data_IF_846672128590
#
_entry.id   IF_846672128590
#
_cell.length_a   1.000
_cell.length_b   1.000
_cell.length_c   1.000
_cell.angle_alpha   90.00
_cell.angle_beta   90.00
_cell.angle_gamma   90.00
#
_symmetry.space_group_name_H-M   'P 1'
#
loop_
_entity.id
_entity.type
_entity.pdbx_description
1 polymer ?
#
# COMPACT_ATOMS: atom_id res chain seq x y z
N UNK A 1 36.93 -22.01 25.96
CA UNK A 1 36.85 -21.46 24.53
C UNK A 1 35.29 -21.55 23.72
N UNK A 2 34.36 -20.82 24.85
CA UNK A 2 32.81 -21.19 24.53
C UNK A 2 32.13 -20.05 24.65
N UNK A 3 32.30 -18.86 24.26
CA UNK A 3 31.25 -17.60 24.49
C UNK A 3 30.75 -17.80 22.54
N UNK A 4 31.21 -18.59 21.98
CA UNK A 4 30.75 -17.71 20.93
C UNK A 4 29.50 -19.10 20.14
N UNK A 5 29.45 -20.36 21.35
CA UNK A 5 28.62 -21.26 20.93
C UNK A 5 26.94 -20.88 21.03
N UNK A 6 26.92 -19.87 22.19
CA UNK A 6 25.77 -19.52 22.48
C UNK A 6 24.98 -18.28 21.38
N UNK A 7 25.57 -17.76 20.97
CA UNK A 7 25.14 -16.54 19.50
C UNK A 7 24.60 -17.62 18.54
N UNK A 8 25.22 -18.64 18.10
CA UNK A 8 25.01 -19.53 17.19
C UNK A 8 22.97 -20.25 17.08
N UNK A 9 22.99 -20.35 18.05
CA UNK A 9 21.42 -20.20 18.22
C UNK A 9 20.13 -19.21 18.35
N UNK A 10 20.73 -18.36 17.01
CA UNK A 10 19.90 -17.86 16.46
C UNK A 10 19.03 -18.28 14.97
N UNK A 11 17.51 -18.54 15.78
CA UNK A 11 17.55 -19.30 14.34
C UNK A 11 17.95 -19.32 12.80
N UNK A 12 18.21 -20.27 12.12
CA UNK A 12 19.14 -19.95 10.82
C UNK A 12 18.50 -19.35 9.72
N UNK A 13 19.39 -18.61 9.22
CA UNK A 13 18.71 -17.88 8.25
C UNK A 13 18.30 -18.77 6.37
N UNK A 14 18.69 -20.25 6.91
CA UNK A 14 18.14 -20.99 6.02
C UNK A 14 16.85 -21.73 5.89
N UNK A 15 16.82 -22.09 7.89
CA UNK A 15 15.19 -22.51 8.03
C UNK A 15 14.26 -21.21 7.83
N UNK A 16 14.41 -20.19 7.92
CA UNK A 16 13.52 -18.84 7.46
C UNK A 16 13.18 -18.87 6.40
N UNK A 17 14.34 -18.74 5.24
CA UNK A 17 14.00 -19.45 3.50
C UNK A 17 13.27 -20.37 3.45
N UNK A 18 13.13 -21.84 4.05
CA UNK A 18 12.62 -22.95 3.90
C UNK A 18 11.54 -22.74 4.28
N UNK A 19 10.62 -22.00 5.52
CA UNK A 19 9.64 -21.40 5.89
C UNK A 19 8.95 -20.53 4.46
N UNK A 20 8.98 -19.88 4.12
CA UNK A 20 9.02 -18.70 3.15
C UNK A 20 8.81 -19.90 1.68
N UNK A 21 9.38 -20.68 1.23
CA UNK A 21 9.72 -21.27 -0.08
C UNK A 21 8.24 -22.26 0.13
N UNK A 22 7.94 -23.07 1.70
CA UNK A 22 7.31 -23.86 1.84
C UNK A 22 5.87 -22.83 1.75
N UNK A 23 5.81 -22.14 2.21
CA UNK A 23 4.69 -21.09 2.46
C UNK A 23 4.34 -20.32 0.74
N UNK A 24 5.05 -20.59 -0.25
CA UNK A 24 5.11 -19.82 -1.29
C UNK A 24 3.82 -21.14 -2.04
N UNK A 25 5.05 -22.49 -2.10
CA UNK A 25 4.64 -23.74 -2.92
C UNK A 25 3.02 -23.91 -1.99
N UNK A 26 2.80 -23.81 -0.92
CA UNK A 26 1.83 -24.01 -0.53
C UNK A 26 0.10 -23.32 -1.05
N UNK A 27 1.00 -21.95 -1.24
CA UNK A 27 0.08 -20.64 -1.95
C UNK A 27 -0.51 -21.36 -3.72
N UNK A 28 0.74 -21.22 -4.23
CA UNK A 28 0.92 -22.14 -5.36
C UNK A 28 0.20 -22.78 -5.32
N UNK A 29 0.82 -24.15 -4.72
CA UNK A 29 -0.43 -25.39 -4.89
C UNK A 29 -2.00 -25.33 -4.55
N UNK A 30 -2.51 -24.61 -3.83
CA UNK A 30 -3.52 -24.12 -3.18
C UNK A 30 -4.68 -23.48 -4.51
N UNK A 31 -3.62 -22.62 -4.73
CA UNK A 31 -4.54 -21.96 -6.24
C UNK A 31 -4.48 -23.28 -7.63
N UNK A 32 -3.33 -23.66 -7.88
CA UNK A 32 -3.17 -24.90 -9.04
C UNK A 32 -4.61 -26.06 -8.36
N UNK A 33 -4.67 -26.33 -7.09
CA UNK A 33 -5.84 -27.53 -6.75
C UNK A 33 -6.84 -26.98 -7.37
N UNK A 34 -7.22 -25.18 -6.80
CA UNK A 34 -8.53 -24.72 -7.08
C UNK A 34 -9.18 -25.33 -8.81
N UNK A 35 -7.86 -24.88 -9.83
CA UNK A 35 -8.43 -24.73 -10.88
C UNK A 35 -8.27 -26.47 -11.67
N UNK A 36 -7.65 -27.05 -10.85
CA UNK A 36 -7.43 -28.65 -11.59
C UNK A 36 -8.97 -29.46 -11.41
N UNK A 37 -9.41 -29.23 -9.76
CA UNK A 37 -10.59 -29.40 -9.40
C UNK A 37 -11.56 -29.02 -10.03
N UNK A 38 -11.54 -28.18 -10.97
CA UNK A 38 -13.31 -27.28 -11.54
C UNK A 38 -14.06 -28.65 -12.16
N UNK A 39 -13.42 -29.71 -12.78
CA UNK A 39 -14.51 -30.34 -13.18
C UNK A 39 -15.02 -31.66 -12.30
N UNK A 40 -14.85 -31.56 -10.96
CA UNK A 40 -14.99 -32.83 -9.93
C UNK A 40 -16.15 -31.93 -8.70
N UNK A 41 -15.65 -30.84 -8.22
CA UNK A 41 -15.98 -30.84 -7.23
C UNK A 41 -17.34 -29.05 -7.27
N UNK A 42 -17.97 -28.99 -6.20
CA UNK A 42 -18.95 -27.95 -6.19
C UNK A 42 -18.00 -26.69 -5.86
N UNK A 43 -18.58 -25.34 -6.55
CA UNK A 43 -17.34 -24.37 -6.44
C UNK A 43 -17.43 -23.76 -4.57
N UNK A 44 -18.00 -24.45 -4.12
CA UNK A 44 -18.39 -24.00 -2.14
C UNK A 44 -16.78 -24.99 -2.09
N UNK A 45 -16.52 -26.32 -2.28
CA UNK A 45 -15.51 -27.30 -1.50
C UNK A 45 -14.43 -26.10 -2.48
N UNK A 46 -14.08 -25.79 -3.71
CA UNK A 46 -12.99 -25.33 -3.89
C UNK A 46 -12.78 -23.80 -3.79
N UNK A 47 -13.90 -23.36 -3.14
CA UNK A 47 -13.32 -21.95 -2.30
C UNK A 47 -12.73 -22.09 -1.11
N UNK A 48 -13.01 -23.18 -0.07
CA UNK A 48 -13.08 -24.01 1.13
C UNK A 48 -11.50 -24.22 1.10
N UNK A 49 -11.27 -24.71 -0.31
CA UNK A 49 -9.44 -25.13 -0.32
C UNK A 49 -8.74 -24.19 -0.72
N UNK A 50 -9.35 -22.93 -1.60
CA UNK A 50 -8.44 -21.88 -1.27
C UNK A 50 -8.44 -21.22 0.18
N UNK A 51 -9.35 -21.10 0.80
CA UNK A 51 -9.43 -20.49 2.47
C UNK A 51 -8.47 -20.86 2.94
N UNK A 52 -8.32 -22.29 3.10
CA UNK A 52 -7.39 -23.01 3.81
C UNK A 52 -6.21 -23.36 3.20
N UNK A 53 -5.66 -23.37 1.92
CA UNK A 53 -4.51 -23.24 1.52
C UNK A 53 -3.86 -22.00 1.62
N UNK A 54 -5.01 -20.50 1.75
CA UNK A 54 -4.38 -19.31 2.11
C UNK A 54 -4.07 -19.31 3.74
N UNK A 55 -4.82 -19.66 4.29
CA UNK A 55 -4.27 -19.63 6.06
C UNK A 55 -3.17 -20.60 6.63
N UNK A 56 -2.80 -21.35 5.93
CA UNK A 56 -1.73 -21.99 5.84
C UNK A 56 -0.36 -21.59 5.84
N UNK A 57 -0.86 -21.21 4.06
CA UNK A 57 0.39 -19.85 3.76
C UNK A 57 0.60 -18.70 5.07
N UNK A 58 -0.53 -18.26 5.23
CA UNK A 58 -0.64 -17.18 6.37
C UNK A 58 0.28 -17.58 7.42
N UNK A 59 -0.50 -18.47 7.84
CA UNK A 59 0.43 -19.42 9.43
C UNK A 59 2.00 -19.37 9.48
N UNK A 60 2.23 -19.84 8.10
CA UNK A 60 3.45 -20.34 8.13
C UNK A 60 4.39 -19.03 7.57
N UNK A 61 3.74 -18.26 6.94
CA UNK A 61 4.70 -17.19 6.74
C UNK A 61 4.62 -16.37 8.32
N UNK A 62 3.84 -15.89 9.22
CA UNK A 62 3.93 -15.39 10.06
C UNK A 62 4.95 -16.05 11.40
N UNK A 63 4.92 -17.51 11.47
CA UNK A 63 5.86 -18.11 12.28
C UNK A 63 7.41 -17.46 11.99
N UNK A 64 7.44 -17.32 10.59
CA UNK A 64 9.19 -16.55 10.05
C UNK A 64 9.52 -15.47 11.10
N UNK A 65 10.75 -15.14 11.13
CA UNK A 65 11.26 -13.87 11.41
C UNK A 65 10.52 -12.51 10.86
N UNK A 66 10.90 -12.54 9.60
CA UNK A 66 10.43 -11.66 8.89
C UNK A 66 8.64 -11.05 9.41
N UNK A 67 7.89 -12.27 9.25
CA UNK A 67 6.91 -12.60 9.78
C UNK A 67 6.53 -11.63 11.06
N UNK A 68 7.23 -12.14 11.84
CA UNK A 68 7.15 -11.17 13.33
C UNK A 68 7.25 -10.05 13.81
N UNK A 69 8.47 -9.47 12.97
CA UNK A 69 9.35 -7.61 12.34
C UNK A 69 8.00 -7.14 12.26
N UNK A 70 7.44 -7.51 10.94
CA UNK A 70 6.30 -6.74 10.48
C UNK A 70 5.62 -6.55 11.25
N UNK A 71 4.96 -7.21 11.81
CA UNK A 71 3.89 -7.32 13.06
C UNK A 71 4.14 -6.40 14.01
N UNK A 72 5.25 -6.67 14.39
CA UNK A 72 6.08 -5.46 15.39
C UNK A 72 6.09 -4.17 15.26
N UNK A 73 6.21 -3.86 14.12
CA UNK A 73 6.05 -2.64 13.28
C UNK A 73 5.08 -2.60 13.12
N UNK A 74 3.94 -3.43 12.70
CA UNK A 74 2.55 -2.60 12.68
C UNK A 74 2.03 -2.15 13.70
N UNK A 75 2.26 -2.56 14.87
CA UNK A 75 1.65 -2.62 16.28
C UNK A 75 2.43 -1.16 17.00
N UNK A 76 3.78 -1.16 16.82
CA UNK A 76 4.63 0.08 16.79
C UNK A 76 4.66 1.73 16.03
N UNK A 77 3.82 1.19 14.91
CA UNK A 77 3.33 2.30 13.91
C UNK A 77 2.35 2.83 14.63
N UNK A 78 1.44 1.86 15.06
CA UNK A 78 0.09 2.49 15.93
C UNK A 78 0.35 3.70 17.18
N UNK A 79 1.63 3.41 17.98
CA UNK A 79 2.07 4.02 19.12
C UNK A 79 2.79 5.77 18.41
N UNK A 80 3.53 5.80 17.19
CA UNK A 80 3.80 6.80 16.98
C UNK A 80 3.19 7.54 16.32
N UNK A 81 2.04 6.86 14.83
CA UNK A 81 0.22 7.81 15.03
C UNK A 81 0.05 8.47 16.10
N UNK A 82 0.02 8.00 17.17
CA UNK A 82 -0.34 9.19 18.77
C UNK A 82 0.45 9.91 18.59
N UNK A 83 1.75 10.30 18.53
CA UNK A 83 2.45 11.46 18.49
C UNK A 83 2.37 12.36 17.84
N UNK A 84 1.50 11.88 16.14
CA UNK A 84 1.49 13.21 15.46
C UNK A 84 0.52 13.85 15.86
N UNK A 85 0.76 14.67 16.19
CA UNK A 85 0.09 16.43 16.69
C UNK A 85 -0.54 16.70 15.26
N UNK A 86 -1.92 16.30 14.96
CA UNK A 86 -2.90 16.92 14.67
C UNK A 86 -3.21 18.46 14.44
N UNK A 87 -2.43 19.31 13.70
CA UNK A 87 -3.16 20.84 13.13
C UNK A 87 -4.21 20.78 13.67
N UNK A 88 -4.60 22.14 14.50
CA UNK A 88 -6.13 22.18 15.04
C UNK A 88 -6.28 22.47 13.67
N UNK A 89 -7.79 22.60 14.04
CA UNK A 89 -8.74 22.92 12.87
C UNK A 89 -8.83 24.50 12.64
N UNK A 90 -8.01 25.01 13.36
CA UNK A 90 -7.66 26.66 13.15
C UNK A 90 -6.71 26.52 12.00
N UNK A 91 -5.58 25.77 12.74
CA UNK A 91 -4.22 26.32 11.95
C UNK A 91 -4.74 25.35 10.40
N UNK A 92 -5.30 24.33 10.34
CA UNK A 92 -6.29 23.97 9.02
C UNK A 92 -6.36 24.45 8.18
N UNK A 93 -7.67 25.49 8.29
CA UNK A 93 -8.50 26.52 8.09
C UNK A 93 -7.80 27.83 7.53
N UNK A 94 -6.53 28.15 7.58
CA UNK A 94 -5.69 28.98 7.43
C UNK A 94 -5.23 28.28 6.65
N UNK A 95 -4.17 27.67 6.90
CA UNK A 95 -3.56 26.93 5.41
C UNK A 95 -4.47 26.64 4.31
N UNK A 96 -5.56 26.62 4.65
CA UNK A 96 -6.67 25.94 3.08
C UNK A 96 -6.95 27.12 3.16
N UNK A 97 -7.07 28.22 3.70
CA UNK A 97 -7.67 29.54 3.14
C UNK A 97 -6.45 30.42 2.42
N UNK A 98 -5.21 30.19 3.29
CA UNK A 98 -3.68 31.04 2.34
C UNK A 98 -3.91 30.30 1.13
N UNK A 99 -4.04 28.95 0.96
CA UNK A 99 -3.69 28.16 -0.47
C UNK A 99 -4.87 28.86 -1.56
N UNK A 100 -5.98 29.33 -0.99
CA UNK A 100 -7.43 29.42 -1.51
C UNK A 100 -7.35 30.59 -2.71
N UNK A 101 -6.96 31.98 -1.44
CA UNK A 101 -6.72 33.04 -2.13
C UNK A 101 -5.47 33.19 -3.22
N UNK A 102 -4.15 31.89 -2.70
CA UNK A 102 -2.97 32.12 -3.96
C UNK A 102 -4.01 31.61 -5.07
N UNK A 103 -4.46 29.94 -5.24
CA UNK A 103 -5.32 29.30 -6.11
C UNK A 103 -6.22 30.30 -6.84
N UNK A 104 -6.80 31.57 -6.45
CA UNK A 104 -7.91 32.18 -6.84
C UNK A 104 -7.51 33.45 -7.29
N UNK A 105 -6.12 34.25 -7.31
CA UNK A 105 -5.10 34.80 -7.73
C UNK A 105 -4.82 34.56 -9.10
N UNK A 106 -4.35 33.30 -8.81
CA UNK A 106 -3.79 32.59 -9.80
C UNK A 106 -4.88 32.50 -11.09
N UNK A 107 -5.76 31.92 -11.16
CA UNK A 107 -6.89 31.50 -11.60
C UNK A 107 -7.76 32.47 -12.26
N UNK A 108 -7.81 34.15 -11.84
CA UNK A 108 -8.00 35.04 -12.31
C UNK A 108 -7.07 35.75 -13.22
N UNK A 109 -6.13 35.62 -13.06
CA UNK A 109 -4.86 35.91 -13.86
C UNK A 109 -4.40 35.37 -14.99
N UNK A 110 -4.82 34.24 -15.15
CA UNK A 110 -4.72 33.17 -16.31
C UNK A 110 -6.19 32.95 -16.87
N UNK A 111 -6.69 33.11 -16.45
CA UNK A 111 -8.63 33.61 -17.25
C UNK A 111 -8.31 35.02 -17.80
N UNK A 112 -7.53 36.15 -17.35
CA UNK A 112 -7.39 37.37 -18.06
C UNK A 112 -6.70 37.59 -18.84
N UNK A 113 -5.76 36.62 -18.76
CA UNK A 113 -4.40 35.75 -19.73
C UNK A 113 -5.35 35.23 -21.43
N UNK A 114 -5.83 34.29 -20.62
CA UNK A 114 -7.04 33.69 -21.85
C UNK A 114 -7.79 34.78 -22.54
N UNK A 115 -9.00 35.50 -21.38
CA UNK A 115 -9.57 36.21 -22.39
C UNK A 115 -9.23 37.60 -23.67
N UNK A 116 -7.48 37.94 -23.18
CA UNK A 116 -6.32 39.20 -23.71
C UNK A 116 -6.36 38.37 -25.20
N UNK A 117 -5.69 36.73 -24.94
CA UNK A 117 -5.42 36.36 -25.92
C UNK A 117 -6.16 35.96 -27.14
N UNK A 118 -7.36 35.16 -26.77
CA UNK A 118 -8.54 35.24 -27.96
C UNK A 118 -8.64 36.61 -28.40
N UNK A 119 -9.25 37.52 -27.51
CA UNK A 119 -8.93 39.25 -28.21
C UNK A 119 -7.67 39.46 -29.51
N UNK A 120 -6.90 39.26 -28.95
CA UNK A 120 -5.34 39.37 -29.74
C UNK A 120 -5.78 38.63 -31.21
N UNK A 121 -5.96 37.16 -30.86
CA UNK A 121 -6.02 36.61 -32.03
C UNK A 121 -7.25 36.23 -32.62
N UNK A 122 -8.69 37.20 -32.44
CA UNK A 122 -9.38 37.29 -33.43
C UNK A 122 -9.15 38.95 -34.28
N UNK A 123 -8.81 39.55 -33.02
CA UNK A 123 -8.15 40.86 -33.64
C UNK A 123 -7.04 40.50 -35.02
N UNK A 124 -6.42 39.15 -35.01
CA UNK A 124 -5.43 39.10 -36.06
C UNK A 124 -5.78 37.95 -37.23
N UNK A 125 -6.59 37.66 -36.86
CA UNK A 125 -7.09 36.35 -37.75
C UNK A 125 -8.29 37.16 -38.33
N UNK A 126 -9.04 38.25 -38.02
CA UNK A 126 -9.84 39.20 -38.61
C UNK A 126 -11.01 38.33 -38.70
N UNK A 127 -11.51 38.13 -37.34
CA UNK A 127 -12.75 37.06 -37.26
C UNK A 127 -13.58 38.10 -36.69
N UNK A 128 -12.98 39.05 -35.73
CA UNK A 128 -13.66 40.27 -34.94
C UNK A 128 -14.51 40.97 -35.71
N UNK A 129 -16.23 40.52 -35.87
CA UNK A 129 -17.11 40.50 -36.73
C UNK A 129 -17.43 40.52 -38.29
#
# INVERSE_FOLDING_TARGET
>A
MDIQTAEQKAASPQRDTALLVVAAAALIGSMFAFYFFESQFNALVRVLMLMAGAAVTLALAYQTRLGKTLWAYVVGSRVEIRKVVWPTRQESIQATLMVLVVVVVTALFFWGLDTALLWAVEMLTGRGS
#
